data_IF_271241636119
#
_entry.id   IF_271241636119
#
_cell.length_a   1.000
_cell.length_b   1.000
_cell.length_c   1.000
_cell.angle_alpha   90.00
_cell.angle_beta   90.00
_cell.angle_gamma   90.00
#
_symmetry.space_group_name_H-M   'P 1'
#
loop_
_entity.id
_entity.type
_entity.pdbx_description
1 polymer ?
#
# COMPACT_ATOMS: atom_id res chain seq x y z
N UNK A 1 -11.69 22.77 -33.42
CA UNK A 1 -11.06 23.63 -32.44
C UNK A 1 -10.53 22.16 -31.54
N UNK A 2 -9.34 22.44 -31.52
CA UNK A 2 -8.66 20.71 -30.35
C UNK A 2 -9.35 21.50 -28.91
N UNK A 3 -9.95 20.60 -28.32
CA UNK A 3 -10.17 20.45 -27.14
C UNK A 3 -9.09 20.97 -26.16
N UNK A 4 -9.04 22.09 -25.17
CA UNK A 4 -7.94 21.79 -24.15
C UNK A 4 -8.59 21.29 -23.05
N UNK A 5 -8.16 20.06 -23.02
CA UNK A 5 -7.87 19.46 -21.22
C UNK A 5 -7.12 19.78 -20.05
N UNK A 6 -7.96 20.45 -19.29
CA UNK A 6 -7.28 20.96 -18.24
C UNK A 6 -6.61 19.67 -17.52
N UNK A 7 -5.64 19.34 -17.26
CA UNK A 7 -5.19 18.28 -16.17
C UNK A 7 -5.28 18.84 -14.73
N UNK A 8 -5.97 17.85 -13.96
CA UNK A 8 -6.15 18.67 -12.97
C UNK A 8 -5.24 18.59 -11.96
N UNK A 9 -4.94 19.32 -10.93
CA UNK A 9 -3.46 19.26 -10.15
C UNK A 9 -3.77 17.86 -9.02
N UNK A 10 -2.11 17.21 -9.18
CA UNK A 10 -2.73 16.22 -8.71
C UNK A 10 -2.57 16.24 -6.90
N UNK A 11 -3.17 16.22 -6.69
CA UNK A 11 -3.35 15.82 -4.78
C UNK A 11 -1.85 15.47 -4.31
N UNK A 12 -1.54 16.25 -3.44
CA UNK A 12 -0.51 16.04 -2.58
C UNK A 12 -0.25 14.90 -1.56
N UNK A 13 -1.35 14.78 -0.88
CA UNK A 13 -1.61 14.13 0.05
C UNK A 13 -1.42 12.67 -0.15
N UNK A 14 -1.04 11.77 1.08
CA UNK A 14 -0.47 10.72 0.99
C UNK A 14 -1.97 9.93 0.73
N UNK A 15 -1.84 8.93 -0.36
CA UNK A 15 -3.11 8.14 -0.73
C UNK A 15 -2.82 7.00 0.11
N UNK A 16 -4.39 6.30 0.48
CA UNK A 16 -4.28 5.24 1.11
C UNK A 16 -3.26 3.79 0.70
N UNK A 17 -2.91 4.03 -0.49
CA UNK A 17 -1.66 3.21 -0.56
C UNK A 17 -0.43 3.39 -0.18
N UNK A 18 0.06 4.50 -0.41
CA UNK A 18 0.57 5.30 0.19
C UNK A 18 1.48 4.38 1.70
N UNK A 19 0.21 5.05 2.56
CA UNK A 19 -0.40 4.95 3.79
C UNK A 19 -0.21 3.34 4.30
N UNK A 20 -0.57 2.70 3.74
CA UNK A 20 -1.13 1.00 3.49
C UNK A 20 0.90 0.22 3.29
N UNK A 21 0.72 0.76 2.66
CA UNK A 21 2.47 0.45 1.88
C UNK A 21 3.72 1.11 3.31
N UNK A 22 3.26 2.28 3.77
CA UNK A 22 4.28 3.17 4.98
C UNK A 22 4.26 1.44 6.09
N UNK A 23 2.76 1.65 6.79
CA UNK A 23 2.33 0.73 7.79
C UNK A 23 2.99 -0.82 7.95
N UNK A 24 2.54 -0.96 6.83
CA UNK A 24 3.29 -2.69 6.57
C UNK A 24 4.87 -2.57 6.92
N UNK A 25 5.17 -1.56 5.49
CA UNK A 25 7.24 -1.66 5.54
C UNK A 25 7.35 -1.49 7.12
N UNK A 26 6.96 -0.14 7.80
CA UNK A 26 7.17 -0.13 9.77
C UNK A 26 7.39 -1.53 9.95
N UNK A 27 6.33 -2.19 9.99
CA UNK A 27 5.65 -3.35 11.04
C UNK A 27 7.17 -4.61 10.18
N UNK A 28 7.16 -4.77 8.81
CA UNK A 28 8.02 -5.87 9.00
C UNK A 28 9.78 -5.32 9.62
N UNK A 29 10.06 -3.55 9.20
CA UNK A 29 11.05 -3.54 9.66
C UNK A 29 11.31 -3.43 11.09
N UNK A 30 10.27 -3.18 11.86
CA UNK A 30 10.30 -3.59 13.31
C UNK A 30 9.83 -5.27 13.71
N UNK A 31 10.25 -6.00 12.95
CA UNK A 31 9.21 -7.28 13.67
C UNK A 31 8.41 -7.32 14.04
N UNK A 32 7.36 -6.19 14.04
CA UNK A 32 5.94 -6.75 14.52
C UNK A 32 5.70 -7.35 13.50
N UNK A 33 5.79 -7.88 12.52
CA UNK A 33 5.02 -8.41 11.29
C UNK A 33 6.66 -9.68 10.83
N UNK A 34 6.75 -10.88 11.92
CA UNK A 34 7.77 -11.67 11.46
C UNK A 34 7.86 -11.89 10.61
N UNK A 35 8.94 -12.73 9.83
CA UNK A 35 9.49 -13.14 8.34
C UNK A 35 9.01 -14.08 8.32
N UNK A 36 8.30 -14.45 6.78
CA UNK A 36 7.82 -15.84 6.81
C UNK A 36 6.35 -16.17 7.26
N UNK A 37 5.67 -15.07 8.18
CA UNK A 37 4.47 -14.73 8.00
C UNK A 37 3.31 -14.80 7.33
N UNK A 38 2.41 -15.50 7.12
CA UNK A 38 1.55 -15.24 5.98
C UNK A 38 0.90 -13.82 5.97
N UNK A 39 0.98 -13.09 4.91
CA UNK A 39 0.32 -11.81 5.08
C UNK A 39 -0.60 -11.58 4.18
N UNK A 40 -2.16 -11.66 5.13
CA UNK A 40 -3.46 -11.50 4.33
C UNK A 40 -3.96 -10.61 4.15
N UNK A 41 -4.65 -10.47 3.01
CA UNK A 41 -4.96 -9.32 2.66
C UNK A 41 -5.88 -8.55 2.91
N UNK A 42 -6.93 -9.58 3.78
CA UNK A 42 -7.96 -9.14 4.50
C UNK A 42 -8.02 -8.76 5.77
N UNK A 43 -6.90 -9.53 6.38
CA UNK A 43 -6.64 -8.93 8.08
C UNK A 43 -5.65 -7.96 8.41
N UNK A 44 -4.85 -7.49 7.19
CA UNK A 44 -4.54 -6.24 6.81
C UNK A 44 -5.23 -4.88 6.55
N UNK A 45 -6.55 -5.00 5.73
CA UNK A 45 -7.37 -4.36 5.57
C UNK A 45 -7.90 -3.88 6.76
N UNK A 46 -8.18 -5.11 7.11
CA UNK A 46 -9.47 -4.61 8.51
C UNK A 46 -8.64 -4.19 9.88
N UNK A 47 -6.86 -4.23 9.99
CA UNK A 47 -6.25 -3.61 11.14
C UNK A 47 -6.32 -2.29 10.66
N UNK A 48 -5.73 -1.71 9.06
CA UNK A 48 -5.16 -0.71 8.64
C UNK A 48 -6.93 0.13 8.53
N UNK A 49 -7.73 -0.70 8.47
CA UNK A 49 -8.86 0.20 8.57
C UNK A 49 -9.11 1.31 7.08
N UNK A 50 -9.12 -0.22 6.25
CA UNK A 50 -9.30 0.29 4.73
C UNK A 50 -9.48 -0.63 3.57
N UNK A 51 -10.08 -0.66 2.37
CA UNK A 51 -10.09 -1.56 1.78
C UNK A 51 -9.24 -2.24 1.19
N UNK A 52 -9.46 -3.56 0.83
CA UNK A 52 -8.18 -4.66 -0.36
C UNK A 52 -7.13 -4.10 -0.28
N UNK A 53 -8.49 -2.73 -2.09
CA UNK A 53 -7.49 -3.25 -3.07
C UNK A 53 -6.32 -2.03 -2.69
N UNK A 54 -6.15 -0.79 -1.57
CA UNK A 54 -4.86 -0.01 -1.86
C UNK A 54 -4.01 -1.05 -0.80
N UNK A 55 -4.40 -1.71 0.23
CA UNK A 55 -3.90 -3.17 0.65
C UNK A 55 -2.93 -3.99 -0.39
N UNK A 56 -3.07 -4.68 -1.39
CA UNK A 56 -3.10 -5.43 -2.08
C UNK A 56 -2.12 -4.20 -3.52
N UNK A 57 -2.35 -3.22 -3.52
CA UNK A 57 -1.35 -2.27 -4.56
C UNK A 57 -0.01 -2.12 -3.64
N UNK A 58 -0.16 -1.70 -2.23
CA UNK A 58 0.89 -1.30 -1.43
C UNK A 58 1.98 -2.35 -1.09
N UNK A 59 0.99 -3.89 -1.24
CA UNK A 59 2.00 -5.14 -1.31
C UNK A 59 2.58 -5.99 -2.65
N UNK A 60 2.01 -5.34 -3.90
CA UNK A 60 2.68 -5.18 -4.74
C UNK A 60 3.63 -4.44 -4.97
N UNK A 61 3.81 -3.30 -4.35
CA UNK A 61 5.07 -2.41 -4.17
C UNK A 61 6.53 -2.68 -3.16
N UNK A 62 5.70 -3.59 -2.13
CA UNK A 62 6.73 -4.09 -1.06
C UNK A 62 7.15 -4.88 -1.68
N UNK A 63 6.66 -5.93 -2.31
CA UNK A 63 7.29 -7.12 -3.23
C UNK A 63 8.32 -6.73 -4.03
N UNK A 64 7.82 -5.35 -4.99
CA UNK A 64 8.82 -5.14 -6.18
C UNK A 64 10.15 -4.53 -4.91
N UNK A 65 10.12 -3.87 -3.35
CA UNK A 65 11.18 -3.41 -3.02
C UNK A 65 11.91 -5.07 -2.34
N UNK A 66 11.60 -5.85 -2.47
CA UNK A 66 12.60 -6.96 -1.63
C UNK A 66 11.54 -7.45 -0.64
N UNK A 67 10.83 -6.63 0.14
CA UNK A 67 10.18 -6.79 1.63
C UNK A 67 9.11 -8.09 1.91
N UNK A 68 8.75 -8.42 1.03
CA UNK A 68 7.21 -9.41 0.70
C UNK A 68 7.37 -10.05 -0.79
N UNK A 69 6.99 -11.31 -0.37
CA UNK A 69 7.42 -12.63 -1.62
C UNK A 69 5.78 -13.19 -1.69
N UNK A 70 5.18 -13.28 -2.77
CA UNK A 70 4.39 -14.08 -3.27
C UNK A 70 4.23 -15.36 -3.30
#
# INVERSE_FOLDING_TARGET
MPKSYPLQKVDTSPSLKDKAYTAIRDAILTLELEPGRPLVESDLARQLGISKTPVRDALQELERDGLVIR
#
